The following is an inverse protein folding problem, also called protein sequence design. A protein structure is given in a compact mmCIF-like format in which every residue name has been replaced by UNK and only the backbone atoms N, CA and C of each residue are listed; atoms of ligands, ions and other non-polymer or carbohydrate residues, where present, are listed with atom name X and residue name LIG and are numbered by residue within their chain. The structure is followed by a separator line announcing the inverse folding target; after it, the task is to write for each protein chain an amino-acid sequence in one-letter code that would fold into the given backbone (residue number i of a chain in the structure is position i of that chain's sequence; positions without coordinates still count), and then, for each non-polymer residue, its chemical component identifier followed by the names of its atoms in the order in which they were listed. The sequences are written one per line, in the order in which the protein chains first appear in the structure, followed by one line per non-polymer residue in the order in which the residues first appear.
data_IF_387695511389
#
_entry.id   IF_387695511389
#
_cell.length_a   1.000
_cell.length_b   1.000
_cell.length_c   1.000
_cell.angle_alpha   90.00
_cell.angle_beta   90.00
_cell.angle_gamma   90.00
#
_symmetry.space_group_name_H-M   'P 1'
#
loop_
_entity.id
_entity.type
_entity.pdbx_description
1 polymer ?
#
# COMPACT_ATOMS: atom_id res chain seq x y z
N UNK A 1 13.35 36.24 31.85
CA UNK A 1 13.22 35.22 30.73
C UNK A 1 13.16 34.44 30.44
N UNK A 2 11.79 33.91 30.70
CA UNK A 2 11.43 32.06 30.66
C UNK A 2 10.49 32.07 30.03
N UNK A 3 9.52 33.00 29.63
CA UNK A 3 8.27 32.52 29.36
C UNK A 3 8.49 32.35 27.20
N UNK A 4 9.25 33.11 26.85
CA UNK A 4 9.66 32.91 25.31
C UNK A 4 10.17 31.39 24.75
N UNK A 5 10.59 30.53 25.79
CA UNK A 5 11.24 29.59 25.24
C UNK A 5 10.33 28.32 25.29
N UNK A 6 8.77 28.43 26.39
CA UNK A 6 7.91 27.34 25.79
C UNK A 6 6.96 27.10 24.94
N UNK A 7 7.38 28.43 23.66
CA UNK A 7 6.33 28.52 22.06
C UNK A 7 7.21 27.66 20.97
N UNK A 8 8.27 27.61 21.14
CA UNK A 8 8.68 26.74 19.97
C UNK A 8 8.87 25.33 20.52
N UNK A 9 8.39 24.93 20.89
CA UNK A 9 8.50 23.44 21.13
C UNK A 9 7.07 22.59 20.97
N UNK A 10 6.05 23.59 20.46
CA UNK A 10 5.10 23.28 20.50
C UNK A 10 4.46 22.32 19.08
N UNK A 11 5.38 22.96 18.24
CA UNK A 11 4.95 22.74 16.64
C UNK A 11 5.29 21.50 15.72
N UNK A 12 5.68 20.23 16.46
CA UNK A 12 6.88 19.77 15.90
C UNK A 12 6.10 17.95 16.13
N UNK A 13 4.72 18.22 16.22
CA UNK A 13 4.12 17.66 16.58
C UNK A 13 2.66 16.82 15.58
N UNK A 14 2.94 17.05 14.36
CA UNK A 14 2.26 16.82 12.88
C UNK A 14 2.96 15.42 12.82
N UNK A 15 2.07 14.37 13.46
CA UNK A 15 2.37 12.77 13.34
C UNK A 15 2.70 12.84 11.96
N UNK A 16 3.77 11.91 11.36
CA UNK A 16 3.63 11.08 10.55
C UNK A 16 3.03 9.94 10.33
N UNK A 17 1.39 10.67 8.79
CA UNK A 17 1.19 9.80 8.47
C UNK A 17 2.67 8.64 7.57
N UNK A 18 2.39 7.51 7.93
CA UNK A 18 3.80 6.34 7.80
C UNK A 18 2.66 5.83 6.30
N UNK A 19 2.45 6.93 5.42
CA UNK A 19 2.53 5.93 3.98
C UNK A 19 3.85 5.34 3.56
N UNK A 20 3.11 4.39 3.41
CA UNK A 20 4.04 3.76 2.56
C UNK A 20 4.11 3.56 1.34
N UNK A 21 4.98 4.30 -0.05
CA UNK A 21 5.04 4.65 -1.17
C UNK A 21 6.31 3.63 -1.68
N UNK A 22 5.85 2.79 -2.75
CA UNK A 22 6.68 2.11 -3.19
C UNK A 22 7.14 2.55 -4.94
N UNK A 23 8.32 3.14 -4.84
CA UNK A 23 8.65 3.52 -6.19
C UNK A 23 9.20 2.30 -6.60
N UNK A 24 9.32 2.15 -8.41
CA UNK A 24 9.61 1.27 -8.93
C UNK A 24 11.64 1.00 -9.15
N UNK A 25 11.75 0.14 -8.68
CA UNK A 25 13.03 0.11 -8.78
C UNK A 25 13.82 0.01 -11.10
N UNK A 26 14.67 0.69 -11.01
CA UNK A 26 15.43 0.83 -12.20
C UNK A 26 15.44 -0.31 -13.29
N UNK A 27 15.07 -1.35 -12.91
CA UNK A 27 14.55 -2.34 -13.96
C UNK A 27 13.55 -2.46 -14.68
N UNK A 28 12.41 -2.03 -13.70
CA UNK A 28 10.86 -2.28 -14.09
C UNK A 28 10.47 -1.38 -15.52
N UNK A 29 9.75 -2.25 -16.44
CA UNK A 29 9.33 -1.85 -17.12
C UNK A 29 7.92 -1.09 -17.47
N UNK A 30 7.58 -0.69 -16.43
CA UNK A 30 6.48 -0.06 -16.30
C UNK A 30 6.37 1.05 -15.46
N UNK A 31 6.31 2.09 -15.93
CA UNK A 31 6.65 3.64 -15.28
C UNK A 31 5.80 4.56 -15.41
N UNK A 32 6.05 5.28 -13.93
CA UNK A 32 5.07 6.67 -13.77
C UNK A 32 4.04 6.02 -13.31
N UNK A 33 3.86 5.33 -12.58
CA UNK A 33 2.84 5.06 -11.74
C UNK A 33 2.78 5.19 -10.06
N UNK A 34 2.17 5.12 -9.29
CA UNK A 34 2.13 5.33 -7.55
C UNK A 34 1.16 4.40 -6.81
N UNK A 35 1.75 3.87 -6.16
CA UNK A 35 1.19 2.89 -5.47
C UNK A 35 1.14 3.11 -3.89
N UNK A 36 0.23 3.31 -3.06
CA UNK A 36 0.35 4.15 -2.04
C UNK A 36 -0.19 3.18 -0.93
N UNK A 37 0.42 2.64 0.44
CA UNK A 37 -0.17 1.91 1.48
C UNK A 37 -0.51 2.61 3.10
N UNK A 38 -1.76 3.14 3.24
CA UNK A 38 -1.64 4.08 4.38
C UNK A 38 -2.76 3.18 5.56
N UNK A 39 -2.49 2.91 6.81
CA UNK A 39 -3.48 2.80 7.81
C UNK A 39 -4.77 3.94 8.32
N UNK A 40 -5.69 3.46 7.75
CA UNK A 40 -6.72 4.91 8.23
C UNK A 40 -7.53 4.46 9.56
N UNK A 41 -7.59 5.47 10.03
CA UNK A 41 -8.86 5.65 11.08
C UNK A 41 -10.07 4.99 10.76
N UNK A 42 -10.88 3.98 11.23
CA UNK A 42 -12.29 3.67 11.30
C UNK A 42 -13.09 4.05 12.02
N UNK A 43 -14.21 4.99 11.93
CA UNK A 43 -14.91 5.39 12.94
C UNK A 43 -15.45 4.39 13.72
N UNK A 44 -15.59 4.25 14.94
CA UNK A 44 -16.36 3.25 16.01
C UNK A 44 -15.77 1.65 16.00
N UNK A 45 -14.30 1.87 15.41
CA UNK A 45 -13.93 0.33 15.34
C UNK A 45 -12.33 0.64 16.46
N UNK A 46 -11.99 -0.13 17.02
CA UNK A 46 -11.01 -0.09 17.67
C UNK A 46 -9.12 -0.24 17.20
N UNK A 47 -9.72 -0.39 15.62
CA UNK A 47 -8.55 -0.60 15.03
C UNK A 47 -8.97 -0.09 13.41
N UNK A 48 -7.17 0.16 12.81
CA UNK A 48 -7.62 0.72 11.45
C UNK A 48 -8.03 0.09 10.79
N UNK A 49 -8.05 0.63 9.41
CA UNK A 49 -8.37 0.09 8.09
C UNK A 49 -7.16 0.38 6.94
N UNK A 50 -6.76 -0.61 6.39
CA UNK A 50 -5.94 0.03 5.25
C UNK A 50 -6.68 0.31 3.99
N UNK A 51 -6.32 1.57 3.79
CA UNK A 51 -6.83 1.87 1.90
C UNK A 51 -5.20 1.92 1.02
N UNK A 52 -5.29 1.59 0.08
CA UNK A 52 -4.25 0.66 -0.47
C UNK A 52 -4.92 1.68 -1.99
N UNK A 53 -3.74 2.79 -2.51
CA UNK A 53 -4.43 3.51 -3.42
C UNK A 53 -3.06 3.83 -4.09
N UNK A 54 -3.90 3.78 -5.92
CA UNK A 54 -3.02 3.90 -6.88
C UNK A 54 -3.49 4.79 -7.76
N UNK A 55 -1.83 5.38 -8.68
CA UNK A 55 -2.24 6.37 -9.63
C UNK A 55 -1.73 6.18 -11.22
N UNK A 56 -2.39 5.65 -12.03
CA UNK A 56 -1.72 5.62 -12.96
C UNK A 56 -1.77 6.43 -14.57
N UNK A 57 -2.21 7.28 -13.90
CA UNK A 57 -2.97 8.28 -14.91
C UNK A 57 -1.72 8.99 -16.15
N UNK A 58 -0.28 9.08 -15.30
CA UNK A 58 0.32 9.43 -16.14
C UNK A 58 1.04 8.24 -16.72
N UNK A 59 0.71 6.98 -16.62
CA UNK A 59 1.81 6.07 -17.09
C UNK A 59 0.92 5.37 -18.46
N UNK A 60 1.98 5.66 -19.34
CA UNK A 60 2.06 5.56 -20.81
C UNK A 60 1.68 4.02 -21.20
N UNK A 61 0.75 3.70 -22.23
CA UNK A 61 -0.15 2.25 -22.68
C UNK A 61 -0.04 1.46 -21.77
N UNK A 62 -1.18 2.56 -21.04
CA UNK A 62 -1.90 2.18 -19.98
C UNK A 62 -3.76 1.35 -20.16
N UNK A 63 -3.67 1.12 -21.72
CA UNK A 63 -4.38 0.22 -22.14
C UNK A 63 -4.08 -1.30 -22.21
N UNK A 64 -2.75 -1.36 -22.09
CA UNK A 64 -2.12 -2.64 -22.52
C UNK A 64 -1.64 -3.50 -20.83
N UNK A 65 -2.12 -2.32 -19.75
CA UNK A 65 -1.69 -3.04 -18.55
C UNK A 65 -2.74 -3.62 -17.61
N UNK A 66 -2.76 -4.48 -17.27
CA UNK A 66 -3.56 -5.61 -16.40
C UNK A 66 -2.44 -5.04 -14.53
N UNK A 67 -3.32 -5.28 -13.63
CA UNK A 67 -2.54 -5.01 -12.32
C UNK A 67 -2.97 -5.48 -11.14
N UNK A 68 -2.60 -5.88 -10.07
CA UNK A 68 -3.26 -6.57 -8.92
C UNK A 68 -2.47 -6.32 -7.88
N UNK A 69 -3.23 -6.28 -6.91
CA UNK A 69 -2.50 -6.34 -5.28
C UNK A 69 -2.54 -7.82 -4.75
N UNK A 70 -1.22 -8.00 -4.70
CA UNK A 70 -1.04 -9.50 -3.71
C UNK A 70 -1.00 -8.91 -2.36
N UNK A 71 -1.77 -9.42 -1.42
CA UNK A 71 -2.34 -9.45 -0.07
C UNK A 71 -1.26 -10.92 0.77
N UNK A 72 -0.80 -10.91 1.31
CA UNK A 72 -0.40 -11.94 2.58
C UNK A 72 -0.58 -11.89 3.95
N UNK A 73 -1.60 -12.75 4.52
CA UNK A 73 -2.08 -12.23 5.97
C UNK A 73 -0.69 -12.86 6.73
N UNK A 74 0.00 -12.58 7.51
CA UNK A 74 0.71 -13.07 8.59
C UNK A 74 0.36 -13.15 10.01
N UNK A 75 1.01 -14.41 10.71
CA UNK A 75 1.12 -14.73 11.89
C UNK A 75 1.35 -13.37 12.95
N UNK A 76 2.70 -12.98 12.74
CA UNK A 76 2.91 -11.49 13.89
C UNK A 76 3.55 -10.62 12.93
N UNK A 77 3.12 -9.75 13.72
CA UNK A 77 3.54 -8.04 13.10
C UNK A 77 4.56 -7.56 13.73
N UNK A 78 5.34 -8.37 14.92
CA UNK A 78 6.26 -7.30 15.28
C UNK A 78 7.17 -8.00 14.94
N UNK A 79 7.39 -9.66 14.06
CA UNK A 79 8.09 -9.47 12.91
C UNK A 79 8.44 -8.73 11.45
N UNK A 80 7.52 -8.08 11.23
CA UNK A 80 7.56 -7.25 9.86
C UNK A 80 6.89 -8.38 9.10
N UNK A 81 8.11 -7.89 7.75
CA UNK A 81 8.04 -8.62 6.56
C UNK A 81 8.49 -10.31 6.80
N UNK A 82 9.09 -10.50 7.98
CA UNK A 82 9.40 -11.60 8.17
C UNK A 82 8.45 -12.64 9.45
N UNK A 83 7.70 -12.29 9.37
CA UNK A 83 6.42 -12.72 9.98
C UNK A 83 6.06 -14.04 9.17
N UNK A 84 5.74 -15.23 9.88
CA UNK A 84 5.35 -16.53 9.67
C UNK A 84 4.04 -16.32 8.21
N UNK A 85 4.21 -17.11 7.36
CA UNK A 85 2.74 -16.79 6.30
C UNK A 85 1.63 -17.74 7.18
N UNK A 86 0.71 -16.80 7.22
CA UNK A 86 -0.21 -17.58 7.92
C UNK A 86 -1.53 -18.04 7.12
N UNK A 87 -1.29 -17.83 5.76
CA UNK A 87 -2.51 -18.33 4.92
C UNK A 87 -2.10 -17.80 3.31
N UNK A 88 -2.55 -18.38 2.36
CA UNK A 88 -2.27 -17.61 1.10
C UNK A 88 -2.69 -16.44 0.24
N UNK A 89 -1.98 -16.12 -0.33
CA UNK A 89 -1.71 -14.64 -0.89
C UNK A 89 -3.41 -14.65 -1.38
N UNK A 90 -3.97 -12.99 -1.28
CA UNK A 90 -5.12 -13.02 -1.81
C UNK A 90 -4.66 -11.91 -2.77
N UNK A 91 -5.21 -11.65 -3.91
CA UNK A 91 -5.35 -11.36 -5.51
C UNK A 91 -6.11 -10.23 -5.63
N UNK A 92 -6.11 -9.03 -5.58
CA UNK A 92 -7.00 -8.10 -6.09
C UNK A 92 -6.70 -7.76 -6.91
N UNK A 93 -7.58 -8.00 -8.25
CA UNK A 93 -7.45 -7.25 -9.43
C UNK A 93 -7.93 -5.72 -9.99
N UNK A 94 -7.07 -5.15 -9.97
CA UNK A 94 -7.11 -3.39 -10.51
C UNK A 94 -7.96 -3.83 -11.74
N UNK A 95 -9.08 -3.88 -12.23
CA UNK A 95 -10.22 -4.10 -13.51
C UNK A 95 -9.45 -2.67 -14.55
N UNK A 96 -9.19 -3.02 -16.06
CA UNK A 96 -9.34 -2.18 -16.54
C UNK A 96 -8.75 -0.88 -16.27
N UNK A 97 -7.15 -0.56 -16.24
CA UNK A 97 -6.24 0.08 -15.87
C UNK A 97 -6.75 1.41 -16.79
N UNK A 98 -7.11 1.02 -17.94
CA UNK A 98 -7.35 2.61 -19.17
C UNK A 98 -8.29 3.04 -18.43
N UNK A 99 -9.54 2.73 -17.83
CA UNK A 99 -10.64 2.97 -16.99
C UNK A 99 -10.36 3.25 -15.69
N UNK A 100 -10.05 2.92 -15.04
CA UNK A 100 -9.62 2.99 -13.65
C UNK A 100 -8.52 3.16 -13.13
N UNK A 101 -7.97 4.09 -13.78
CA UNK A 101 -6.30 4.47 -13.24
C UNK A 101 -5.88 4.98 -12.17
N UNK A 102 -7.00 5.95 -11.67
CA UNK A 102 -6.97 6.27 -10.12
C UNK A 102 -7.82 5.09 -9.17
N UNK A 103 -8.01 4.80 -8.15
CA UNK A 103 -8.87 4.10 -7.08
C UNK A 103 -7.81 3.79 -5.92
N UNK A 104 -8.45 3.22 -5.16
CA UNK A 104 -8.25 2.63 -4.06
C UNK A 104 -8.95 1.09 -3.61
N UNK A 105 -8.23 0.33 -2.72
CA UNK A 105 -8.73 -0.74 -1.95
C UNK A 105 -8.87 -1.03 -0.60
N UNK A 106 -9.98 -0.49 0.31
CA UNK A 106 -10.23 -0.63 1.94
C UNK A 106 -9.60 -2.51 1.89
N UNK A 107 -9.05 -2.80 2.66
CA UNK A 107 -8.65 -3.82 3.75
C UNK A 107 -8.63 -3.74 4.73
N UNK A 108 -9.51 -4.86 5.33
CA UNK A 108 -10.22 -4.95 7.11
C UNK A 108 -8.87 -6.13 7.65
N UNK A 109 -9.00 -6.10 8.57
CA UNK A 109 -8.71 -7.46 9.75
C UNK A 109 -9.82 -8.22 9.55
N UNK A 110 -11.11 -8.08 9.11
CA UNK A 110 -11.94 -9.31 8.96
C UNK A 110 -12.05 -9.71 7.70
N UNK A 111 -11.46 -9.03 6.68
CA UNK A 111 -11.30 -9.53 5.11
C UNK A 111 -10.19 -10.37 5.37
N UNK A 112 -8.83 -10.15 6.21
CA UNK A 112 -7.69 -11.42 6.43
C UNK A 112 -7.93 -12.13 7.37
N UNK A 113 -8.47 -12.31 8.17
CA UNK A 113 -8.79 -13.02 9.40
C UNK A 113 -7.40 -12.61 9.88
N UNK A 114 -6.50 -12.10 9.94
CA UNK A 114 -5.15 -11.37 10.58
C UNK A 114 -4.93 -9.76 11.51
N UNK A 115 -4.43 -9.89 11.72
CA UNK A 115 -3.57 -8.58 12.71
C UNK A 115 -3.09 -7.66 11.84
N UNK A 116 -2.26 -8.41 10.81
CA UNK A 116 -1.42 -7.84 10.04
C UNK A 116 -0.88 -8.81 8.79
N UNK A 117 -0.62 -7.88 7.57
CA UNK A 117 -0.19 -8.59 6.48
C UNK A 117 0.99 -7.65 5.33
N UNK A 118 1.23 -8.58 4.42
CA UNK A 118 2.41 -7.56 3.98
C UNK A 118 1.72 -7.91 2.94
N UNK A 119 2.25 -6.35 1.93
CA UNK A 119 1.35 -6.56 0.32
C UNK A 119 2.41 -5.98 -0.75
N UNK A 120 2.27 -5.83 -2.12
CA UNK A 120 3.09 -5.48 -3.06
C UNK A 120 1.56 -5.74 -4.23
N UNK A 121 2.12 -4.84 -5.32
CA UNK A 121 1.54 -4.58 -6.25
C UNK A 121 2.18 -5.42 -7.56
N UNK A 122 1.10 -6.22 -8.21
CA UNK A 122 2.59 -6.70 -9.70
C UNK A 122 1.55 -5.87 -10.88
N UNK A 123 2.31 -5.45 -11.44
CA UNK A 123 1.82 -5.29 -12.73
C UNK A 123 2.04 -5.82 -14.35
N UNK A 124 1.81 -5.93 -15.14
CA UNK A 124 1.62 -6.48 -16.18
C UNK A 124 1.37 -5.68 -17.02
N UNK A 125 2.46 -5.61 -18.63
CA UNK A 125 2.28 -5.28 -19.88
C UNK A 125 1.94 -6.46 -20.73
N UNK A 126 0.50 -6.27 -20.91
CA UNK A 126 0.28 -7.53 -21.75
C UNK A 126 0.47 -7.38 -23.18
N UNK A 127 0.55 -6.27 -23.95
CA UNK A 127 1.83 -6.36 -25.29
C UNK A 127 3.25 -6.70 -24.78
N UNK A 128 4.25 -6.77 -24.00
CA UNK A 128 5.41 -6.87 -24.23
C UNK A 128 5.77 -8.08 -23.35
N UNK A 129 4.26 -8.79 -22.54
CA UNK A 129 4.60 -9.47 -21.35
C UNK A 129 5.49 -9.23 -20.14
N UNK A 130 5.77 -8.12 -20.20
CA UNK A 130 6.91 -7.51 -19.26
C UNK A 130 5.84 -7.55 -17.78
N UNK A 131 6.42 -8.39 -16.43
CA UNK A 131 6.21 -7.76 -15.22
C UNK A 131 7.11 -6.92 -14.52
N UNK A 132 6.08 -6.17 -14.10
CA UNK A 132 6.93 -5.10 -12.39
C UNK A 132 6.15 -5.26 -11.29
N UNK A 133 6.92 -5.75 -10.13
CA UNK A 133 6.60 -6.09 -9.10
C UNK A 133 6.98 -4.88 -7.85
N UNK A 134 6.03 -4.37 -6.99
CA UNK A 134 6.75 -3.54 -6.23
C UNK A 134 7.56 -4.25 -4.95
N UNK A 135 8.30 -3.86 -4.13
CA UNK A 135 8.74 -4.30 -2.87
C UNK A 135 7.67 -4.55 -1.82
N UNK A 136 7.41 -6.18 -1.33
CA UNK A 136 6.75 -6.15 -0.51
C UNK A 136 6.82 -4.71 1.10
N UNK A 137 5.57 -4.64 1.21
CA UNK A 137 5.11 -3.63 2.23
C UNK A 137 4.55 -4.48 3.00
N UNK A 138 4.68 -3.93 4.48
CA UNK A 138 3.88 -4.41 5.75
C UNK A 138 3.23 -3.75 6.51
N UNK A 139 2.06 -3.60 6.91
CA UNK A 139 0.81 -3.07 7.62
C UNK A 139 0.49 -3.71 8.41
N UNK A 140 -0.03 -2.88 9.97
CA UNK A 140 -0.56 -3.54 11.10
C UNK A 140 -1.70 -2.55 10.63
N UNK A 141 -2.75 -3.61 11.48
CA UNK A 141 -4.57 -3.26 11.74
C UNK A 141 -4.25 -2.54 13.38
N UNK A 142 -3.11 -2.99 14.43
CA UNK A 142 -2.82 -2.40 15.15
C UNK A 142 -2.13 -1.22 15.42
#
# INVERSE_FOLDING_TARGET
MIKILLYFLLAFMCAPASGQQTNTSSNNCVEHFTIIGQSVPKPNEPVNETLISWDFSQTPHKEHLEAAIEVQPLSSCWNGLDGKIRGQIKIFKISDISKNSIGDLTITYRDLNAKCFKWQAVIIDTETNCTTETEWQFISFL
#
